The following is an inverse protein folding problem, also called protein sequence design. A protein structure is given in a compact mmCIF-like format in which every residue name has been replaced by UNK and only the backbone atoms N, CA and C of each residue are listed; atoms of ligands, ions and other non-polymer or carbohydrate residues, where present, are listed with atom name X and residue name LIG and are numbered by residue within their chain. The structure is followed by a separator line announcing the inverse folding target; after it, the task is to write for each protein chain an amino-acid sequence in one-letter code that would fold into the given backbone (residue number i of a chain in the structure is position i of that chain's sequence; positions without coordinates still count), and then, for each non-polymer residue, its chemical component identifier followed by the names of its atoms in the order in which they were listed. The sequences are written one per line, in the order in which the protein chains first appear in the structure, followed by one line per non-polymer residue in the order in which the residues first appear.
data_IF_765727273463
#
_entry.id   IF_765727273463
#
_cell.length_a   1.000
_cell.length_b   1.000
_cell.length_c   1.000
_cell.angle_alpha   90.00
_cell.angle_beta   90.00
_cell.angle_gamma   90.00
#
_symmetry.space_group_name_H-M   'P 1'
#
loop_
_entity.id
_entity.type
_entity.pdbx_description
1 polymer ?
#
# COMPACT_ATOMS: atom_id res chain seq x y z
N UNK A 1 1.90 9.96 -0.11
CA UNK A 1 1.69 9.42 0.61
C UNK A 1 2.93 9.58 2.25
N UNK A 2 2.69 9.50 3.43
CA UNK A 2 3.30 10.05 4.32
C UNK A 2 3.03 8.62 4.91
N UNK A 3 4.43 8.23 6.12
CA UNK A 3 4.45 6.94 6.95
C UNK A 3 5.43 7.81 8.05
N UNK A 4 4.76 7.29 9.30
CA UNK A 4 5.43 7.87 10.49
C UNK A 4 5.75 6.52 11.22
N UNK A 5 6.78 6.65 12.11
CA UNK A 5 7.73 5.79 12.52
C UNK A 5 7.21 4.29 13.77
N UNK A 6 6.16 5.40 14.20
CA UNK A 6 4.71 4.29 14.87
C UNK A 6 3.98 3.42 13.71
N UNK A 7 3.96 3.30 12.45
CA UNK A 7 2.94 2.82 11.57
C UNK A 7 2.21 3.70 10.82
N UNK A 8 1.88 4.80 11.70
CA UNK A 8 0.57 5.90 10.91
C UNK A 8 0.71 5.94 9.68
N UNK A 9 0.61 5.66 8.79
CA UNK A 9 0.60 6.41 7.09
C UNK A 9 -1.29 7.16 6.57
N UNK A 10 -0.57 8.23 5.95
CA UNK A 10 -1.69 8.64 4.91
C UNK A 10 -1.34 8.52 3.51
N UNK A 11 -2.55 8.20 2.71
CA UNK A 11 -2.24 8.00 1.21
C UNK A 11 -3.24 9.39 0.38
N UNK A 12 -2.61 10.21 -0.11
CA UNK A 12 -3.56 10.83 -1.05
C UNK A 12 -3.82 10.46 -2.25
N UNK A 13 -4.19 10.62 -3.10
CA UNK A 13 -4.74 10.20 -4.64
C UNK A 13 -4.27 11.91 -5.55
N UNK A 14 -4.59 12.53 -5.32
CA UNK A 14 -4.09 13.98 -4.87
C UNK A 14 -3.81 14.83 -3.79
N UNK A 15 -3.05 15.41 -4.09
CA UNK A 15 -2.15 16.42 -3.56
C UNK A 15 -3.12 17.41 -2.34
N UNK A 16 -4.32 18.02 -3.08
CA UNK A 16 -4.90 18.94 -2.34
C UNK A 16 -6.37 18.11 -1.76
N UNK A 17 -6.15 16.60 -1.54
CA UNK A 17 -7.52 15.63 -1.48
C UNK A 17 -7.46 16.01 0.04
N UNK A 18 -9.04 16.41 -0.10
CA UNK A 18 -9.77 17.01 1.87
C UNK A 18 -9.55 15.77 2.14
N UNK A 19 -10.16 14.67 2.05
CA UNK A 19 -10.42 13.25 3.20
C UNK A 19 -9.95 12.16 2.67
N UNK A 20 -8.22 12.31 3.23
CA UNK A 20 -7.14 11.38 2.63
C UNK A 20 -7.33 9.94 3.34
N UNK A 21 -7.19 8.76 2.70
CA UNK A 21 -6.92 7.88 3.49
C UNK A 21 -5.94 7.86 4.64
N UNK A 22 -6.58 7.64 5.88
CA UNK A 22 -5.55 7.54 7.17
C UNK A 22 -5.53 5.59 7.45
N UNK A 23 -4.54 5.23 7.69
CA UNK A 23 -4.08 3.71 7.83
C UNK A 23 -3.00 3.34 8.54
N UNK A 24 -2.85 2.29 9.45
CA UNK A 24 -1.66 1.78 9.92
C UNK A 24 -0.91 0.57 9.52
N UNK A 25 0.01 0.43 9.25
CA UNK A 25 0.74 -0.62 8.66
C UNK A 25 1.11 -1.87 10.19
N UNK A 26 1.09 -2.90 9.81
CA UNK A 26 1.94 -3.74 11.32
C UNK A 26 2.84 -3.06 11.56
N UNK A 27 3.61 -3.44 12.95
CA UNK A 27 4.95 -2.91 12.84
C UNK A 27 5.88 -3.52 12.05
N UNK A 28 6.03 -5.58 11.68
CA UNK A 28 6.91 -5.89 10.97
C UNK A 28 6.84 -5.19 9.69
N UNK A 29 6.05 -4.44 9.07
CA UNK A 29 6.01 -3.85 7.56
C UNK A 29 6.82 -2.32 8.11
N UNK A 30 6.30 -1.99 9.18
CA UNK A 30 6.91 -0.50 9.35
C UNK A 30 8.73 -0.80 9.92
N UNK A 31 9.04 -1.70 10.28
CA UNK A 31 10.20 -1.89 10.86
C UNK A 31 10.70 -2.17 9.27
N UNK A 32 10.42 -2.60 8.63
CA UNK A 32 11.40 -3.00 7.38
C UNK A 32 11.59 -1.75 6.49
N UNK A 33 10.78 -1.03 6.61
CA UNK A 33 10.51 0.75 5.62
C UNK A 33 11.58 1.06 6.47
N UNK A 34 11.73 1.15 7.67
CA UNK A 34 12.83 2.14 8.07
C UNK A 34 13.81 1.55 8.45
N UNK A 35 14.63 0.47 8.56
CA UNK A 35 15.63 -0.25 8.48
C UNK A 35 16.02 -0.02 7.00
N UNK A 36 15.10 0.06 5.70
CA UNK A 36 15.49 0.32 4.36
C UNK A 36 16.12 2.37 4.30
N UNK A 37 15.30 3.15 5.08
CA UNK A 37 15.81 4.31 5.10
C UNK A 37 17.07 4.40 5.77
N UNK A 38 17.57 3.52 7.33
CA UNK A 38 18.58 3.36 7.84
C UNK A 38 19.67 3.11 7.10
N UNK A 39 19.44 1.74 6.15
CA UNK A 39 20.38 1.90 4.85
C UNK A 39 20.64 2.63 3.93
N UNK A 40 19.99 3.24 3.95
CA UNK A 40 19.98 4.51 2.50
C UNK A 40 20.52 5.84 3.19
N UNK A 41 21.11 5.65 4.69
CA UNK A 41 21.82 6.77 5.43
C UNK A 41 20.89 7.68 5.49
N UNK A 42 18.94 7.72 5.82
CA UNK A 42 18.46 9.28 5.90
C UNK A 42 18.24 9.34 4.36
N UNK A 43 18.58 8.50 3.32
CA UNK A 43 18.32 9.22 2.18
C UNK A 43 19.43 10.31 1.58
N UNK A 44 20.39 10.18 2.37
CA UNK A 44 21.91 10.94 2.07
C UNK A 44 22.62 9.92 0.98
N UNK A 45 22.83 9.00 0.57
CA UNK A 45 22.88 8.00 0.10
C UNK A 45 22.56 8.38 -1.35
N UNK A 46 23.26 8.02 -2.61
CA UNK A 46 22.84 9.00 -3.78
C UNK A 46 21.57 7.73 -4.39
N UNK A 47 20.64 8.15 -4.51
CA UNK A 47 19.79 7.38 -5.09
C UNK A 47 19.91 7.99 -6.50
N UNK A 48 19.95 8.46 -7.15
CA UNK A 48 19.80 9.03 -8.15
C UNK A 48 20.66 8.56 -9.37
N UNK A 49 20.20 8.34 -10.55
CA UNK A 49 20.92 7.14 -11.58
C UNK A 49 21.03 8.17 -12.88
N UNK A 50 22.11 9.03 -13.23
CA UNK A 50 22.41 9.35 -14.62
C UNK A 50 22.18 8.97 -15.95
N UNK A 51 21.65 7.56 -16.05
CA UNK A 51 21.36 6.89 -17.09
C UNK A 51 20.41 7.40 -17.85
N UNK A 52 20.57 7.88 -19.13
CA UNK A 52 19.47 8.29 -19.87
C UNK A 52 18.08 7.01 -19.99
N UNK A 53 17.48 7.40 -19.24
CA UNK A 53 16.22 5.86 -19.51
C UNK A 53 14.69 6.89 -19.86
N UNK A 54 13.97 6.28 -20.24
CA UNK A 54 12.78 6.62 -20.80
C UNK A 54 11.76 7.43 -19.85
N UNK A 55 11.74 8.79 -19.52
CA UNK A 55 10.73 9.74 -18.58
C UNK A 55 9.69 8.87 -18.20
N UNK A 56 9.30 8.61 -16.75
CA UNK A 56 8.26 7.44 -16.33
C UNK A 56 7.69 9.13 -15.10
N UNK A 57 8.29 10.07 -14.98
CA UNK A 57 7.69 10.42 -14.06
C UNK A 57 8.81 10.72 -12.85
N UNK A 58 8.71 12.12 -12.66
CA UNK A 58 9.58 11.94 -11.11
C UNK A 58 9.17 11.97 -9.65
N UNK A 59 10.04 10.58 -9.26
CA UNK A 59 9.66 10.32 -8.02
C UNK A 59 10.74 11.15 -6.83
N UNK A 60 9.86 11.23 -5.89
CA UNK A 60 10.37 12.00 -4.65
C UNK A 60 10.29 11.77 -3.27
N UNK A 61 10.96 10.79 -2.46
CA UNK A 61 11.61 10.35 -1.38
C UNK A 61 11.96 11.73 -0.46
N UNK A 62 11.42 11.77 0.33
CA UNK A 62 11.23 12.39 1.89
C UNK A 62 11.64 12.02 3.04
N UNK A 63 12.96 12.34 3.59
CA UNK A 63 12.88 12.03 5.21
C UNK A 63 12.93 13.09 6.36
N UNK A 64 11.91 12.73 6.83
CA UNK A 64 12.53 13.69 8.34
C UNK A 64 12.76 12.84 9.57
N UNK A 65 13.69 13.11 10.30
CA UNK A 65 14.31 12.52 11.30
C UNK A 65 13.78 13.03 12.30
N UNK A 66 12.39 14.14 12.55
CA UNK A 66 11.99 14.61 13.60
C UNK A 66 12.97 15.44 15.17
N UNK A 67 14.16 15.30 14.32
CA UNK A 67 14.68 16.24 14.93
C UNK A 67 15.59 18.04 14.22
N UNK A 68 14.93 17.79 13.51
CA UNK A 68 15.15 18.92 11.91
C UNK A 68 16.11 19.08 10.88
N UNK A 69 16.40 17.44 11.04
CA UNK A 69 17.21 17.03 9.54
C UNK A 69 16.32 16.30 9.06
N UNK A 70 16.23 17.51 7.42
CA UNK A 70 15.40 16.79 6.17
C UNK A 70 16.27 16.53 5.25
N UNK A 71 15.79 15.30 4.44
CA UNK A 71 16.75 14.68 3.42
C UNK A 71 15.48 14.38 2.31
N UNK A 72 15.60 15.19 0.90
CA UNK A 72 14.72 14.87 -0.18
C UNK A 72 15.92 14.04 -1.15
N UNK A 73 15.14 13.12 -1.94
CA UNK A 73 16.03 12.37 -2.93
C UNK A 73 14.82 12.73 -4.32
N UNK A 74 15.21 13.50 -5.52
CA UNK A 74 14.56 13.33 -6.34
C UNK A 74 15.24 12.44 -7.67
N UNK A 75 14.21 11.38 -7.88
CA UNK A 75 14.96 10.62 -9.30
C UNK A 75 13.75 10.36 -10.09
N UNK A 76 14.16 9.59 -11.13
CA UNK A 76 13.01 8.83 -12.22
C UNK A 76 13.50 7.39 -12.16
N UNK A 77 14.99 7.35 -12.32
CA UNK A 77 15.25 5.84 -12.53
C UNK A 77 16.36 5.95 -11.38
N UNK A 78 16.58 4.41 -10.41
CA UNK A 78 17.59 4.52 -9.89
C UNK A 78 18.41 2.84 -9.42
N UNK A 79 19.56 2.57 -9.26
CA UNK A 79 20.07 0.98 -10.04
C UNK A 79 20.02 0.80 -7.83
N UNK A 80 19.90 1.83 -6.63
CA UNK A 80 19.94 1.66 -5.30
C UNK A 80 19.21 0.29 -5.42
N UNK A 81 19.49 -0.73 -4.77
CA UNK A 81 18.57 -1.73 -4.35
C UNK A 81 17.78 -1.74 -3.04
N UNK A 82 18.40 -0.98 -2.00
CA UNK A 82 17.09 -0.34 -0.90
C UNK A 82 16.79 0.99 -1.35
N UNK A 83 16.48 1.65 -2.25
CA UNK A 83 16.07 2.29 -2.37
C UNK A 83 14.85 2.22 -3.66
N UNK A 84 14.91 1.34 -4.21
CA UNK A 84 14.28 0.10 -5.11
C UNK A 84 13.18 -0.71 -4.43
N UNK A 85 13.86 -1.21 -3.59
CA UNK A 85 12.84 -1.82 -2.63
C UNK A 85 11.78 -0.69 -1.54
N UNK A 86 12.45 0.16 -0.88
CA UNK A 86 11.87 1.10 -0.56
C UNK A 86 10.57 1.82 -1.64
N UNK A 87 10.57 2.33 -2.61
CA UNK A 87 9.66 2.42 -3.95
C UNK A 87 8.89 1.56 -3.74
N UNK A 88 9.00 0.07 -3.87
CA UNK A 88 7.93 -1.14 -4.57
C UNK A 88 7.05 -1.05 -2.88
N UNK A 89 7.76 -0.61 -1.64
CA UNK A 89 6.76 -0.68 -0.80
C UNK A 89 5.87 0.77 -0.29
N UNK A 90 5.94 1.54 -1.24
CA UNK A 90 5.28 3.06 -1.20
C UNK A 90 4.15 2.48 -2.28
N UNK A 91 4.53 1.91 -3.54
CA UNK A 91 3.83 1.45 -4.96
C UNK A 91 3.02 0.64 -4.67
N UNK A 92 3.25 -0.67 -3.52
CA UNK A 92 2.33 -1.58 -2.79
C UNK A 92 1.44 -0.80 -1.79
N UNK A 93 1.50 -0.20 -0.99
CA UNK A 93 0.52 0.62 -0.23
C UNK A 93 -0.48 1.36 -0.88
N UNK A 94 -0.53 2.14 -2.12
CA UNK A 94 -1.16 3.24 -3.19
C UNK A 94 -1.94 1.68 -3.84
N UNK A 95 -1.54 0.26 -4.29
CA UNK A 95 -2.17 -0.84 -4.98
C UNK A 95 -3.28 -0.95 -3.82
N UNK A 96 -2.39 -1.12 -2.55
CA UNK A 96 -3.81 -1.68 -1.33
C UNK A 96 -5.06 -0.88 -1.40
N UNK A 97 -4.49 0.68 -1.46
CA UNK A 97 -5.73 1.96 -1.08
C UNK A 97 -6.55 1.51 -2.42
N UNK A 98 -5.79 1.67 -3.63
CA UNK A 98 -6.95 1.58 -4.93
C UNK A 98 -7.88 0.49 -4.34
N UNK A 99 -7.58 -0.97 -3.97
CA UNK A 99 -8.27 -2.23 -3.99
C UNK A 99 -9.11 -2.33 -2.90
N UNK A 100 -8.83 -1.48 -1.84
CA UNK A 100 -9.79 -1.07 -0.52
C UNK A 100 -11.14 -0.49 -1.18
N UNK A 101 -10.78 0.55 -1.71
CA UNK A 101 -11.73 1.66 -2.02
C UNK A 101 -12.42 0.60 -3.46
N UNK A 102 -12.05 0.48 -4.39
CA UNK A 102 -12.64 -0.38 -5.27
C UNK A 102 -13.72 -1.54 -4.58
N UNK A 103 -13.29 -2.17 -3.74
CA UNK A 103 -13.63 -2.93 -2.94
C UNK A 103 -14.95 -2.72 -2.29
N UNK A 104 -15.10 -1.46 -1.14
CA UNK A 104 -15.90 -0.41 -0.73
C UNK A 104 -16.41 -0.28 -1.92
N UNK A 105 -16.37 0.52 -3.23
CA UNK A 105 -17.02 0.86 -4.13
C UNK A 105 -18.12 -0.04 -4.23
N UNK A 106 -17.64 -1.24 -4.68
CA UNK A 106 -18.59 -2.14 -4.92
C UNK A 106 -19.36 -2.91 -4.71
N UNK A 107 -19.06 -3.12 -3.33
CA UNK A 107 -19.92 -3.48 -2.18
C UNK A 107 -21.32 -2.72 -2.03
N UNK A 108 -20.73 -1.25 -2.18
CA UNK A 108 -21.83 -0.44 -1.71
C UNK A 108 -22.58 -0.25 -3.29
N UNK A 109 -22.37 -0.49 -4.27
CA UNK A 109 -23.17 0.37 -5.89
C UNK A 109 -23.05 -0.98 -7.14
N UNK A 110 -22.14 -2.31 -6.65
CA UNK A 110 -22.32 -3.01 -7.91
C UNK A 110 -22.24 -4.92 -7.14
N UNK A 111 -23.22 -5.04 -6.79
CA UNK A 111 -22.80 -6.09 -5.95
C UNK A 111 -22.80 -7.79 -6.90
N UNK A 112 -22.88 -7.69 -8.34
CA UNK A 112 -22.59 -8.42 -9.08
C UNK A 112 -20.86 -8.51 -9.40
N UNK A 113 -20.34 -7.32 -9.23
CA UNK A 113 -18.88 -6.97 -9.52
C UNK A 113 -18.02 -7.33 -8.28
N UNK A 114 -18.61 -7.64 -6.97
CA UNK A 114 -17.43 -8.05 -5.63
C UNK A 114 -16.88 -9.52 -5.94
N UNK A 115 -17.70 -10.38 -6.79
CA UNK A 115 -16.64 -11.90 -6.88
C UNK A 115 -15.48 -11.45 -7.85
N UNK A 116 -15.56 -10.52 -8.97
CA UNK A 116 -14.30 -10.29 -9.91
C UNK A 116 -13.80 -9.10 -8.88
N UNK A 117 -13.40 -8.21 -8.31
CA UNK A 117 -13.15 -7.39 -7.58
C UNK A 117 -12.22 -8.10 -6.64
N UNK A 118 -12.78 -9.04 -5.58
CA UNK A 118 -12.27 -9.94 -4.43
C UNK A 118 -11.10 -10.64 -5.12
N UNK A 119 -11.65 -11.43 -6.38
CA UNK A 119 -10.52 -12.22 -7.37
C UNK A 119 -9.18 -11.34 -7.56
N UNK A 120 -9.18 -10.21 -7.87
CA UNK A 120 -8.27 -9.55 -8.19
C UNK A 120 -7.37 -9.16 -6.95
N UNK A 121 -8.62 -8.66 -5.88
CA UNK A 121 -7.33 -8.19 -4.28
C UNK A 121 -6.99 -9.81 -3.85
N UNK A 122 -7.07 -10.95 -4.21
CA UNK A 122 -6.98 -12.29 -4.20
C UNK A 122 -5.25 -12.64 -4.88
N UNK A 123 -5.51 -12.27 -5.92
CA UNK A 123 -4.15 -12.36 -6.96
C UNK A 123 -3.13 -11.17 -6.40
N UNK A 124 -3.71 -10.32 -6.20
CA UNK A 124 -2.72 -9.35 -5.30
C UNK A 124 -2.20 -9.96 -4.09
N UNK A 125 -2.97 -10.21 -3.42
CA UNK A 125 -2.30 -10.65 -2.21
C UNK A 125 -1.66 -11.78 -1.94
N UNK A 126 -2.12 -13.13 -2.65
CA UNK A 126 -1.32 -13.90 -3.26
C UNK A 126 0.15 -14.14 -3.77
N UNK A 127 0.41 -12.94 -4.63
CA UNK A 127 2.12 -12.31 -4.54
C UNK A 127 2.03 -11.66 -4.21
N UNK A 128 1.99 -11.56 -3.04
CA UNK A 128 2.24 -10.59 -1.59
C UNK A 128 2.55 -9.09 -1.82
N UNK A 129 1.75 -8.24 -2.36
CA UNK A 129 1.71 -7.14 -3.24
C UNK A 129 0.77 -5.99 -2.62
N UNK A 130 -0.24 -6.88 -1.04
CA UNK A 130 -1.24 -6.38 -0.65
C UNK A 130 -0.18 -5.63 0.92
N UNK A 131 -0.24 -4.86 1.09
CA UNK A 131 -0.06 -4.22 2.68
C UNK A 131 -0.79 -4.06 3.25
N UNK A 132 -0.55 -3.65 4.68
CA UNK A 132 -1.65 -3.42 5.88
C UNK A 132 -3.09 -4.17 5.27
N UNK A 133 -3.07 -5.50 5.09
CA UNK A 133 -4.11 -6.50 4.80
C UNK A 133 -5.26 -6.40 5.90
N UNK A 134 -5.06 -6.25 6.97
CA UNK A 134 -5.91 -5.78 8.56
C UNK A 134 -7.37 -5.19 7.84
N UNK A 135 -6.84 -4.39 7.76
CA UNK A 135 -8.26 -2.78 7.12
C UNK A 135 -9.45 -3.30 6.05
N UNK A 136 -8.68 -4.44 5.02
CA UNK A 136 -9.63 -5.78 4.61
C UNK A 136 -10.92 -5.76 5.13
N UNK A 137 -10.42 -6.58 6.56
CA UNK A 137 -11.28 -7.10 7.23
C UNK A 137 -12.98 -6.49 7.40
N UNK A 138 -13.11 -5.67 7.54
CA UNK A 138 -14.22 -4.74 7.83
C UNK A 138 -15.18 -5.28 6.60
N UNK A 139 -15.10 -4.76 5.53
CA UNK A 139 -15.38 -4.85 4.22
C UNK A 139 -15.62 -6.27 3.55
N UNK A 140 -14.34 -7.47 4.28
CA UNK A 140 -14.51 -8.94 3.93
C UNK A 140 -16.03 -9.26 4.78
N UNK A 141 -15.90 -9.18 6.09
CA UNK A 141 -16.88 -9.81 7.14
C UNK A 141 -17.99 -9.32 6.45
N UNK A 142 -18.44 -7.61 6.17
CA UNK A 142 -19.38 -7.53 5.54
C UNK A 142 -20.03 -8.38 4.33
N UNK A 143 -19.31 -8.82 2.96
CA UNK A 143 -19.26 -9.57 2.02
C UNK A 143 -19.75 -10.97 2.30
N UNK A 144 -18.99 -11.75 3.07
CA UNK A 144 -19.22 -12.96 4.08
C UNK A 144 -20.14 -13.47 4.42
N UNK A 145 -21.03 -12.41 5.69
CA UNK A 145 -22.09 -12.37 6.00
C UNK A 145 -23.37 -12.09 5.52
N UNK A 146 -23.18 -11.50 4.17
CA UNK A 146 -24.63 -10.89 3.57
C UNK A 146 -24.82 -12.04 3.05
N UNK A 147 -26.29 -12.22 2.64
CA UNK A 147 -26.21 -13.42 1.74
C UNK A 147 -27.31 -12.57 0.84
N UNK A 148 -26.87 -11.47 0.29
CA UNK A 148 -27.10 -10.45 -1.11
C UNK A 148 -26.06 -10.73 -1.92
N UNK A 149 -24.94 -11.14 -1.78
CA UNK A 149 -23.58 -11.63 -2.04
C UNK A 149 -23.81 -12.87 -2.41
N UNK A 150 -23.26 -13.39 -4.23
CA UNK A 150 -23.40 -14.84 -4.40
C UNK A 150 -22.60 -15.64 -3.95
N UNK A 151 -23.00 -16.54 -3.44
CA UNK A 151 -22.04 -17.96 -2.58
C UNK A 151 -20.37 -17.75 -2.88
N UNK A 152 -19.92 -18.18 -4.37
CA UNK A 152 -18.60 -17.77 -4.62
C UNK A 152 -18.38 -16.67 -4.16
N UNK A 153 -18.59 -15.36 -4.19
CA UNK A 153 -17.97 -14.61 -3.59
C UNK A 153 -17.77 -13.58 -1.72
N UNK A 154 -18.84 -14.96 -1.28
CA UNK A 154 -18.92 -14.97 0.38
C UNK A 154 -17.78 -15.53 0.53
N UNK A 155 -17.52 -17.18 -0.25
CA UNK A 155 -16.72 -18.13 0.28
C UNK A 155 -15.53 -17.91 0.33
N UNK A 156 -14.91 -16.71 -0.74
CA UNK A 156 -13.81 -16.22 -1.38
C UNK A 156 -13.00 -14.80 -0.10
N UNK A 157 -14.12 -14.14 0.25
CA UNK A 157 -14.30 -13.29 1.80
C UNK A 157 -13.94 -14.15 2.68
N UNK A 158 -14.52 -15.06 3.06
CA UNK A 158 -13.96 -15.96 3.86
C UNK A 158 -13.11 -16.50 4.34
N UNK A 159 -12.01 -16.87 3.19
CA UNK A 159 -11.04 -17.70 3.00
C UNK A 159 -9.94 -16.34 2.95
N UNK A 160 -10.28 -15.20 2.56
CA UNK A 160 -9.52 -14.11 2.79
C UNK A 160 -9.35 -13.48 3.96
N UNK A 161 -10.63 -13.77 5.06
CA UNK A 161 -10.65 -13.24 6.03
C UNK A 161 -9.30 -14.26 6.71
N UNK A 162 -9.38 -15.56 6.93
CA UNK A 162 -9.12 -16.64 7.78
C UNK A 162 -7.05 -16.51 7.56
N UNK A 163 -6.99 -16.26 5.93
CA UNK A 163 -5.97 -15.55 5.59
C UNK A 163 -5.06 -14.57 6.42
N UNK A 164 -5.65 -13.51 5.75
CA UNK A 164 -5.35 -11.92 6.50
C UNK A 164 -5.12 -12.18 8.31
N UNK A 165 -6.43 -12.98 8.97
CA UNK A 165 -5.86 -12.75 10.69
C UNK A 165 -4.81 -14.22 10.82
N UNK A 166 -4.38 -14.81 10.00
CA UNK A 166 -3.09 -15.89 10.23
C UNK A 166 -1.92 -15.20 10.24
N UNK A 167 -1.70 -14.00 9.41
CA UNK A 167 -0.45 -13.59 8.92
C UNK A 167 0.09 -12.42 10.51
#
# INVERSE_FOLDING_TARGET
MELTSDGNAIYREEPDEEDPWAFTLRPRETKVIFELVKKLDGLRRPIRNDRKVAFTGDKILRYDSGNGQREEAAYVYTEEPDAKTLESWFLRMAESANHLFELERVVRFDRLGVNKTLLYFQTSFDKNRVVASHHFLPVLRKVAGDQRFVHIARARAAALIERIESE
#
